data_IF_541493342871
#
_entry.id   IF_541493342871
#
_cell.length_a   1.000
_cell.length_b   1.000
_cell.length_c   1.000
_cell.angle_alpha   90.00
_cell.angle_beta   90.00
_cell.angle_gamma   90.00
#
_symmetry.space_group_name_H-M   'P 1'
#
loop_
_entity.id
_entity.type
_entity.pdbx_description
1 polymer ?
#
# COMPACT_ATOMS: atom_id res chain seq x y z
N UNK A 1 13.69 -24.64 1.71
CA UNK A 1 12.97 -24.00 1.00
C UNK A 1 10.91 -24.07 1.82
N UNK A 2 10.67 -23.03 1.92
CA UNK A 2 9.35 -22.74 2.63
C UNK A 2 8.22 -23.16 1.71
N UNK A 3 6.82 -23.72 1.95
CA UNK A 3 6.31 -24.38 0.68
C UNK A 3 5.25 -23.14 0.94
N UNK A 4 4.38 -22.99 -0.41
CA UNK A 4 3.64 -21.62 -0.91
C UNK A 4 2.48 -21.42 0.48
N UNK A 5 2.55 -22.59 1.07
CA UNK A 5 1.33 -22.44 2.23
C UNK A 5 2.16 -21.68 3.97
N UNK A 6 3.38 -22.18 3.68
CA UNK A 6 4.38 -21.71 4.79
C UNK A 6 4.95 -20.26 4.54
N UNK A 7 4.75 -19.64 2.80
CA UNK A 7 4.99 -18.48 2.46
C UNK A 7 4.02 -17.60 3.07
N UNK A 8 2.04 -18.04 2.85
CA UNK A 8 1.27 -17.41 2.90
C UNK A 8 1.08 -17.59 4.16
N UNK A 9 0.76 -18.20 4.92
CA UNK A 9 0.92 -17.71 6.92
C UNK A 9 1.80 -16.76 7.52
N UNK A 10 3.00 -16.81 6.71
CA UNK A 10 4.00 -15.88 7.30
C UNK A 10 3.69 -14.28 6.33
N UNK A 11 3.06 -14.48 5.85
CA UNK A 11 2.11 -13.00 5.28
C UNK A 11 1.33 -12.45 6.03
N UNK A 12 0.45 -13.18 6.12
CA UNK A 12 -0.42 -13.00 7.49
C UNK A 12 -0.57 -12.48 8.74
N UNK A 13 0.82 -13.64 9.41
CA UNK A 13 1.68 -13.15 10.98
C UNK A 13 1.73 -11.67 10.96
N UNK A 14 2.29 -11.40 9.92
CA UNK A 14 3.29 -10.08 9.09
C UNK A 14 2.30 -9.13 9.66
N UNK A 15 1.24 -9.43 8.63
CA UNK A 15 -0.05 -8.50 8.58
C UNK A 15 -0.47 -8.07 9.45
N UNK A 16 -0.78 -9.43 10.70
CA UNK A 16 -1.53 -8.76 11.78
C UNK A 16 -0.63 -7.82 12.49
N UNK A 17 0.96 -8.48 12.92
CA UNK A 17 1.60 -7.48 13.71
C UNK A 17 1.57 -6.38 12.63
N UNK A 18 1.27 -5.74 11.79
CA UNK A 18 1.49 -4.89 11.38
C UNK A 18 0.38 -3.69 11.78
N UNK A 19 -0.84 -4.28 11.85
CA UNK A 19 -2.10 -3.64 12.61
C UNK A 19 -1.57 -3.14 13.71
N UNK A 20 -0.96 -3.93 14.74
CA UNK A 20 -0.50 -3.27 15.95
C UNK A 20 0.18 -2.33 16.31
N UNK A 21 1.29 -1.99 14.52
CA UNK A 21 2.27 -1.20 15.00
C UNK A 21 1.75 0.21 14.87
N UNK A 22 0.22 0.22 13.71
CA UNK A 22 -0.52 1.49 13.47
C UNK A 22 -1.56 1.75 14.78
N UNK A 23 -1.49 1.11 15.29
CA UNK A 23 -3.05 1.10 16.71
C UNK A 23 -1.86 2.39 17.93
N UNK A 24 -0.38 2.30 17.85
CA UNK A 24 -0.27 3.50 18.75
C UNK A 24 0.28 4.88 17.80
N UNK A 25 0.15 5.09 16.61
CA UNK A 25 0.13 6.44 15.92
C UNK A 25 -0.92 7.26 16.07
N UNK A 26 -0.69 8.24 16.48
CA UNK A 26 -1.47 9.33 16.36
C UNK A 26 -1.70 10.19 14.99
N UNK A 27 -2.46 11.04 15.46
CA UNK A 27 -3.17 11.63 13.88
C UNK A 27 -2.10 12.69 13.77
N UNK A 28 -1.24 13.12 14.74
CA UNK A 28 -0.69 14.72 14.63
C UNK A 28 0.85 14.23 14.54
N UNK A 29 1.05 12.19 14.57
CA UNK A 29 2.71 11.73 14.13
C UNK A 29 2.05 11.76 12.53
N UNK A 30 0.69 11.42 12.18
CA UNK A 30 0.76 11.11 10.55
C UNK A 30 0.69 11.85 9.82
N UNK A 31 0.99 13.50 10.09
CA UNK A 31 1.01 14.43 9.56
C UNK A 31 2.19 15.24 9.46
N UNK A 32 2.97 14.37 9.89
CA UNK A 32 4.79 14.76 9.96
C UNK A 32 5.70 14.39 9.05
N UNK A 33 5.86 15.19 8.14
CA UNK A 33 6.73 14.79 6.96
C UNK A 33 8.66 14.51 7.59
N UNK A 34 8.52 12.95 7.94
CA UNK A 34 9.22 12.24 8.43
C UNK A 34 9.97 11.58 7.36
N UNK A 35 9.53 11.97 5.92
CA UNK A 35 10.01 10.89 4.71
C UNK A 35 10.17 12.59 3.57
N UNK A 36 11.27 13.15 3.88
CA UNK A 36 11.67 14.71 3.28
C UNK A 36 10.46 15.26 3.10
N UNK A 37 9.81 15.32 1.72
CA UNK A 37 8.61 15.93 1.69
C UNK A 37 7.09 15.33 2.00
N UNK A 38 7.27 14.39 2.02
CA UNK A 38 6.04 13.29 2.48
C UNK A 38 6.29 12.76 4.08
N UNK A 39 4.95 12.14 4.10
CA UNK A 39 4.16 11.85 5.65
C UNK A 39 3.31 10.53 5.31
N UNK A 40 2.93 10.25 6.65
CA UNK A 40 2.67 9.60 6.84
C UNK A 40 1.06 9.04 5.68
N UNK A 41 0.49 10.19 5.69
CA UNK A 41 -0.67 10.51 4.88
C UNK A 41 -0.08 10.15 3.52
N UNK A 42 1.23 10.67 2.60
CA UNK A 42 1.55 10.19 2.13
C UNK A 42 1.81 8.62 1.42
N UNK A 43 2.97 8.26 2.37
CA UNK A 43 2.95 6.99 2.24
C UNK A 43 2.60 5.54 2.19
N UNK A 44 1.21 5.63 2.94
CA UNK A 44 -0.18 4.93 3.02
C UNK A 44 -0.33 5.38 2.06
N UNK A 45 -1.06 6.43 1.29
CA UNK A 45 -1.73 5.81 -0.20
C UNK A 45 -0.59 5.47 -1.29
N UNK A 46 0.81 5.85 -0.69
CA UNK A 46 1.88 5.41 -2.02
C UNK A 46 1.82 3.53 -2.16
N UNK A 47 1.91 2.88 -1.00
CA UNK A 47 1.97 1.35 -0.11
C UNK A 47 0.75 1.08 -0.88
N UNK A 48 -0.25 1.59 -0.62
CA UNK A 48 -1.63 0.81 -0.26
C UNK A 48 -1.97 0.59 -2.12
N UNK A 49 -1.68 1.93 -2.66
CA UNK A 49 -2.12 2.05 -4.40
C UNK A 49 -1.65 1.21 -5.00
N UNK A 50 0.02 0.89 -4.57
CA UNK A 50 0.41 -0.24 -5.39
C UNK A 50 0.40 -1.77 -5.12
N UNK A 51 0.02 -2.06 -4.00
CA UNK A 51 -0.81 -2.92 -3.62
C UNK A 51 -2.15 -3.35 -4.62
N UNK A 52 -2.99 -2.74 -4.83
CA UNK A 52 -4.01 -2.54 -5.63
C UNK A 52 -3.83 -3.09 -6.85
N UNK A 53 -2.70 -2.01 -7.27
CA UNK A 53 -2.01 -2.44 -8.70
C UNK A 53 -1.02 -3.77 -9.33
N UNK A 54 -0.78 -4.41 -7.87
CA UNK A 54 -0.31 -5.71 -8.06
C UNK A 54 -1.35 -6.56 -7.68
N UNK A 55 -2.35 -6.36 -7.04
CA UNK A 55 -3.11 -7.62 -6.13
C UNK A 55 -4.11 -7.60 -7.95
N UNK A 56 -4.44 -6.58 -8.57
CA UNK A 56 -5.13 -6.76 -9.66
C UNK A 56 -4.68 -7.76 -10.55
N UNK A 57 -3.18 -7.11 -11.11
CA UNK A 57 -1.94 -7.85 -11.80
C UNK A 57 -2.00 -9.27 -11.76
N UNK A 58 -1.87 -9.82 -10.67
CA UNK A 58 -2.00 -11.30 -9.95
C UNK A 58 -3.60 -12.22 -10.39
N UNK A 59 -4.15 -11.08 -10.23
CA UNK A 59 -6.19 -11.57 -10.99
C UNK A 59 -5.60 -11.87 -12.05
N UNK A 60 -5.34 -11.53 -12.75
CA UNK A 60 -5.55 -11.43 -14.27
C UNK A 60 -4.32 -12.23 -14.64
N UNK A 61 -3.36 -12.18 -14.54
CA UNK A 61 -2.45 -13.36 -14.33
C UNK A 61 -2.63 -14.41 -13.96
N UNK A 62 -3.64 -14.86 -12.63
CA UNK A 62 -4.23 -16.15 -12.74
C UNK A 62 -5.45 -16.93 -13.32
N UNK A 63 -5.57 -15.65 -14.26
CA UNK A 63 -6.96 -15.90 -15.02
C UNK A 63 -5.85 -16.13 -16.94
N UNK A 64 -5.46 -16.03 -16.69
CA UNK A 64 -3.76 -16.38 -18.08
C UNK A 64 -3.84 -14.92 -19.29
N UNK A 65 -4.54 -14.10 -18.42
CA UNK A 65 -4.37 -12.49 -19.06
C UNK A 65 -2.93 -11.65 -18.62
N UNK A 66 -3.01 -11.14 -19.41
CA UNK A 66 -1.32 -9.76 -18.86
C UNK A 66 -1.95 -8.93 -18.07
N UNK A 67 -0.76 -8.68 -16.86
CA UNK A 67 -0.99 -8.02 -15.98
C UNK A 67 -0.59 -6.32 -16.17
N UNK A 68 -1.75 -5.45 -15.20
CA UNK A 68 -1.89 -3.68 -15.37
C UNK A 68 -0.34 -3.33 -15.81
N UNK A 69 -0.90 -2.94 -17.46
CA UNK A 69 0.18 -2.34 -17.89
C UNK A 69 0.74 -0.80 -17.42
N UNK A 70 1.84 -1.09 -16.64
CA UNK A 70 1.89 0.06 -15.18
C UNK A 70 3.29 1.37 -16.68
N UNK A 71 4.29 0.30 -17.27
CA UNK A 71 5.03 1.51 -18.30
C UNK A 71 6.47 1.26 -17.86
N UNK A 72 7.74 1.89 -18.29
CA UNK A 72 9.15 1.52 -17.38
C UNK A 72 9.78 2.88 -17.48
N UNK A 73 10.30 3.50 -16.19
CA UNK A 73 10.90 4.80 -16.40
C UNK A 73 10.72 4.79 -15.13
N UNK A 74 11.64 5.81 -14.72
CA UNK A 74 11.49 6.44 -12.69
C UNK A 74 10.45 7.70 -13.16
N UNK A 75 10.34 8.64 -13.91
CA UNK A 75 9.13 9.33 -14.49
C UNK A 75 7.84 8.83 -13.87
N UNK A 76 7.36 7.48 -14.78
CA UNK A 76 6.25 6.96 -14.78
C UNK A 76 5.74 6.02 -13.14
N UNK A 77 6.93 5.35 -12.19
CA UNK A 77 6.64 5.21 -11.37
C UNK A 77 6.14 6.67 -10.51
N UNK A 78 6.88 7.81 -10.67
CA UNK A 78 6.64 9.58 -9.79
C UNK A 78 5.04 9.42 -10.87
N UNK A 79 4.68 9.03 -10.95
CA UNK A 79 3.10 9.72 -12.17
C UNK A 79 2.32 8.61 -11.25
N UNK A 80 2.31 7.24 -11.02
CA UNK A 80 2.15 6.34 -10.37
C UNK A 80 1.62 7.16 -8.73
N UNK A 81 2.93 7.15 -8.61
CA UNK A 81 3.12 7.49 -6.92
C UNK A 81 2.07 9.04 -6.67
N UNK A 82 2.56 9.96 -7.42
CA UNK A 82 1.45 11.06 -6.98
C UNK A 82 -0.10 10.52 -7.41
N UNK A 83 -0.44 9.69 -8.47
CA UNK A 83 -2.12 9.57 -8.59
C UNK A 83 -2.78 8.96 -7.41
N UNK A 84 -1.69 7.53 -6.73
CA UNK A 84 -2.08 7.86 -5.21
C UNK A 84 -2.35 8.53 -4.23
N UNK A 85 -1.47 9.19 -4.31
CA UNK A 85 -1.32 10.42 -2.89
C UNK A 85 -2.33 11.49 -3.53
N UNK A 86 -2.00 11.62 -4.84
CA UNK A 86 -3.36 12.62 -4.88
C UNK A 86 -4.53 11.92 -4.67
N UNK A 87 -5.51 11.10 -4.65
CA UNK A 87 -6.28 10.19 -4.63
C UNK A 87 -6.93 10.42 -2.80
N UNK A 88 -5.69 10.47 -2.49
CA UNK A 88 -5.72 10.59 -0.92
C UNK A 88 -5.81 11.45 0.13
N UNK A 89 -5.76 12.80 -0.23
CA UNK A 89 -5.14 14.45 -0.09
C UNK A 89 -6.47 14.45 0.57
N UNK A 90 -7.97 14.31 0.07
CA UNK A 90 -9.49 14.52 0.78
C UNK A 90 -9.28 14.19 1.95
N UNK A 91 -8.17 12.73 2.38
CA UNK A 91 -9.04 11.62 3.03
C UNK A 91 -8.63 12.07 4.44
N UNK A 92 -9.21 12.25 5.67
CA UNK A 92 -8.66 12.18 6.90
C UNK A 92 -7.66 10.90 7.34
N UNK A 93 -6.96 11.35 8.47
CA UNK A 93 -5.80 10.23 9.02
C UNK A 93 -6.71 8.79 9.63
N UNK A 94 -7.60 8.78 10.00
CA UNK A 94 -8.29 7.56 10.14
C UNK A 94 -8.53 7.08 8.78
N UNK A 95 -9.32 7.81 8.15
CA UNK A 95 -9.69 7.05 6.63
C UNK A 95 -8.51 6.27 5.55
N UNK A 96 -7.47 7.35 6.02
CA UNK A 96 -5.88 6.57 5.51
C UNK A 96 -5.22 5.59 6.06
N UNK A 97 -5.67 5.22 7.21
CA UNK A 97 -5.38 3.80 8.02
C UNK A 97 -6.31 2.79 7.64
N UNK A 98 -7.68 2.99 8.00
CA UNK A 98 -8.57 2.45 7.19
C UNK A 98 -8.17 1.90 6.06
N UNK A 99 -8.35 2.49 5.05
CA UNK A 99 -7.73 2.02 3.72
C UNK A 99 -6.87 1.29 3.89
N UNK A 100 -5.71 1.42 4.96
CA UNK A 100 -4.32 0.37 4.78
C UNK A 100 -4.85 -0.94 5.05
N UNK A 101 -5.48 -1.05 6.13
CA UNK A 101 -6.28 -2.08 6.88
C UNK A 101 -6.93 -3.31 6.15
N UNK A 102 -7.21 -3.02 5.36
CA UNK A 102 -8.06 -3.05 4.19
C UNK A 102 -7.33 -3.55 3.14
N UNK A 103 -6.22 -2.90 2.86
CA UNK A 103 -5.47 -3.47 1.40
C UNK A 103 -4.99 -4.90 1.81
N UNK A 104 -4.62 -4.91 3.00
CA UNK A 104 -3.61 -6.00 3.24
C UNK A 104 -4.40 -7.45 3.84
N UNK A 105 -5.89 -7.18 4.12
CA UNK A 105 -6.91 -8.49 4.65
C UNK A 105 -7.26 -9.34 3.49
#
# INVERSE_FOLDING_TARGET
MPSKAEISNQLHDVFAAFDETFAGITETQMLRQDFDEWSLMDIIPHVTGWNEVMGESLERVGRGESPVRIGSGVEIFDAWNEKFVAKKRPCSPSEVVNDMLVSFQ
#
